data_IF_129138049082
#
_entry.id   IF_129138049082
#
_cell.length_a   1.000
_cell.length_b   1.000
_cell.length_c   1.000
_cell.angle_alpha   90.00
_cell.angle_beta   90.00
_cell.angle_gamma   90.00
#
_symmetry.space_group_name_H-M   'P 1'
#
loop_
_entity.id
_entity.type
_entity.pdbx_description
1 polymer ?
#
# COMPACT_ATOMS: atom_id res chain seq x y z
N UNK A 1 -24.19 -16.07 -12.33
CA UNK A 1 -22.78 -16.32 -12.64
C UNK A 1 -21.91 -15.16 -12.85
N UNK A 2 -20.93 -15.01 -12.26
CA UNK A 2 -20.15 -13.64 -12.32
C UNK A 2 -19.70 -13.61 -13.36
N UNK A 3 -19.32 -12.38 -14.70
CA UNK A 3 -18.62 -12.34 -15.62
C UNK A 3 -16.98 -12.88 -15.61
N UNK A 4 -17.01 -13.71 -16.30
CA UNK A 4 -15.35 -14.24 -16.65
C UNK A 4 -14.24 -13.40 -16.86
N UNK A 5 -12.96 -13.38 -15.87
CA UNK A 5 -12.31 -11.61 -15.93
C UNK A 5 -11.48 -12.25 -17.18
N UNK A 6 -12.10 -10.74 -17.62
CA UNK A 6 -10.89 -10.35 -18.97
C UNK A 6 -9.37 -10.99 -19.47
N UNK A 7 -8.90 -10.93 -19.97
CA UNK A 7 -7.50 -11.76 -20.14
C UNK A 7 -6.36 -10.81 -20.51
N UNK A 8 -5.47 -9.91 -19.61
CA UNK A 8 -4.91 -8.89 -20.10
C UNK A 8 -3.29 -9.30 -20.49
N UNK A 9 -2.73 -9.03 -21.48
CA UNK A 9 -1.37 -8.86 -21.69
C UNK A 9 -0.36 -8.40 -20.46
N UNK A 10 0.31 -9.09 -19.88
CA UNK A 10 0.72 -8.50 -19.01
C UNK A 10 2.13 -7.28 -19.12
N UNK A 11 2.61 -7.40 -20.69
CA UNK A 11 3.27 -6.20 -20.89
C UNK A 11 2.50 -4.44 -21.31
N UNK A 12 1.37 -5.06 -21.19
CA UNK A 12 0.53 -3.81 -21.04
C UNK A 12 -0.13 -3.10 -19.49
N UNK A 13 0.38 -4.05 -18.63
CA UNK A 13 0.13 -3.54 -17.46
C UNK A 13 1.19 -2.61 -17.19
N UNK A 14 0.91 -1.37 -16.67
CA UNK A 14 1.77 -0.40 -16.07
C UNK A 14 1.87 -0.56 -14.51
N UNK A 15 3.24 -0.33 -13.85
CA UNK A 15 3.44 -0.05 -12.42
C UNK A 15 2.31 -0.08 -11.72
N UNK A 16 1.58 0.29 -10.61
CA UNK A 16 1.22 0.44 -9.63
C UNK A 16 1.48 1.82 -9.20
N UNK A 17 0.36 2.90 -9.71
CA UNK A 17 1.02 4.41 -8.97
C UNK A 17 1.08 4.70 -7.37
N UNK A 18 2.43 5.22 -7.09
CA UNK A 18 2.14 5.74 -5.32
C UNK A 18 0.98 5.35 -4.83
N UNK A 19 -0.13 5.69 -5.23
CA UNK A 19 -1.35 6.17 -4.01
C UNK A 19 -2.37 5.11 -4.13
N UNK A 20 -1.93 3.82 -5.07
CA UNK A 20 -2.39 2.47 -4.77
C UNK A 20 -1.74 1.82 -4.34
N UNK A 21 -0.18 2.13 -3.79
CA UNK A 21 0.32 0.81 -3.60
C UNK A 21 0.63 0.98 -1.63
N UNK A 22 -0.03 0.57 -1.27
CA UNK A 22 -0.65 0.39 0.26
C UNK A 22 0.70 -0.86 0.74
N UNK A 23 0.97 -1.95 0.09
CA UNK A 23 1.65 -2.80 0.99
C UNK A 23 3.07 -2.03 1.03
N UNK A 24 4.16 -2.27 2.09
CA UNK A 24 5.13 -2.85 2.06
C UNK A 24 6.40 -3.80 1.84
N UNK A 25 5.71 -5.14 1.78
CA UNK A 25 5.92 -6.68 1.33
C UNK A 25 6.71 -5.94 -0.52
N UNK A 26 7.73 -6.26 -0.23
CA UNK A 26 8.34 -6.71 -1.87
C UNK A 26 8.84 -7.92 -2.28
N UNK A 27 8.67 -8.77 -1.61
CA UNK A 27 9.13 -10.21 -1.73
C UNK A 27 7.50 -11.52 -2.50
N UNK A 28 8.04 -11.51 -3.13
CA UNK A 28 7.15 -12.57 -4.24
C UNK A 28 7.12 -13.88 -4.34
N UNK A 29 8.14 -14.48 -4.01
CA UNK A 29 8.65 -16.12 -3.70
C UNK A 29 7.76 -16.56 -3.38
N UNK A 30 7.15 -16.33 -1.97
CA UNK A 30 5.88 -17.36 -1.74
C UNK A 30 4.71 -17.00 -2.63
N UNK A 31 4.46 -15.96 -2.56
CA UNK A 31 3.16 -15.82 -3.72
C UNK A 31 3.30 -16.55 -5.28
N UNK A 32 4.39 -16.21 -5.86
CA UNK A 32 4.96 -16.91 -6.94
C UNK A 32 4.49 -18.61 -6.71
N UNK A 33 5.09 -19.29 -5.73
CA UNK A 33 4.65 -20.47 -5.44
C UNK A 33 3.73 -20.73 -5.25
N UNK A 34 2.65 -20.35 -4.69
CA UNK A 34 1.32 -21.02 -4.52
C UNK A 34 0.77 -20.20 -5.67
N UNK A 35 0.84 -19.28 -6.58
CA UNK A 35 0.52 -19.07 -7.31
C UNK A 35 0.81 -20.20 -8.58
N UNK A 36 1.88 -20.85 -8.93
CA UNK A 36 2.24 -22.00 -9.40
C UNK A 36 1.85 -23.37 -9.28
N UNK A 37 1.47 -23.25 -7.80
CA UNK A 37 0.83 -24.51 -7.11
C UNK A 37 -0.70 -24.78 -7.12
N UNK A 38 -1.65 -23.81 -7.37
CA UNK A 38 -2.88 -23.82 -6.87
C UNK A 38 -3.55 -22.89 -8.13
N UNK A 39 -2.89 -22.03 -8.56
CA UNK A 39 -3.39 -20.79 -9.66
C UNK A 39 -3.59 -19.51 -9.01
N UNK A 40 -4.23 -18.71 -10.10
CA UNK A 40 -4.39 -17.31 -9.44
C UNK A 40 -6.01 -17.28 -8.66
N UNK A 41 -5.71 -17.54 -7.55
CA UNK A 41 -7.13 -17.40 -6.74
C UNK A 41 -8.36 -15.84 -6.95
N UNK A 42 -7.42 -14.64 -6.75
CA UNK A 42 -7.75 -13.48 -6.75
C UNK A 42 -6.88 -12.71 -7.96
N UNK A 43 -7.90 -12.71 -9.14
CA UNK A 43 -7.41 -11.87 -10.19
C UNK A 43 -6.97 -10.15 -10.00
N UNK A 44 -5.93 -9.50 -10.05
CA UNK A 44 -5.58 -8.37 -9.58
C UNK A 44 -6.62 -7.21 -10.66
N UNK A 45 -7.10 -6.00 -10.22
CA UNK A 45 -7.88 -4.54 -10.43
C UNK A 45 -6.90 -4.15 -11.04
N UNK A 46 -7.28 -3.71 -12.31
CA UNK A 46 -6.88 -3.18 -13.21
C UNK A 46 -7.94 -2.05 -13.66
N UNK A 47 -7.15 -0.37 -13.99
CA UNK A 47 -7.85 -0.16 -14.35
C UNK A 47 -7.44 0.72 -15.73
N UNK A 48 -8.74 0.60 -17.51
CA UNK A 48 -8.16 0.98 -18.56
C UNK A 48 -7.72 2.05 -18.69
N UNK A 49 -6.27 2.68 -19.22
CA UNK A 49 -5.90 3.98 -19.68
C UNK A 49 -5.67 3.96 -20.99
N UNK A 50 -6.26 3.80 -21.91
CA UNK A 50 -6.31 3.92 -23.31
C UNK A 50 -5.89 2.46 -23.87
N UNK A 51 -4.46 2.56 -24.23
CA UNK A 51 -4.62 0.58 -24.87
C UNK A 51 -3.11 -0.15 -23.78
N UNK A 52 -3.35 0.36 -22.35
CA UNK A 52 -2.71 -0.46 -21.37
C UNK A 52 -3.39 0.26 -20.03
N UNK A 53 -2.82 -0.66 -18.83
CA UNK A 53 -4.10 -0.81 -17.71
C UNK A 53 -2.79 -0.47 -16.68
N UNK A 54 -3.45 0.36 -15.52
CA UNK A 54 -3.21 0.53 -14.43
C UNK A 54 -3.56 -0.33 -13.36
N UNK A 55 -2.51 -0.73 -12.97
CA UNK A 55 -2.97 -1.57 -11.03
C UNK A 55 -3.33 -0.69 -10.27
N UNK A 56 -4.84 -1.38 -9.64
CA UNK A 56 -5.33 -0.26 -8.47
C UNK A 56 -5.12 -1.18 -7.43
N UNK A 57 -5.19 -2.57 -7.59
CA UNK A 57 -5.32 -3.94 -6.22
C UNK A 57 -4.43 -5.58 -7.27
N UNK A 58 -3.62 -5.40 -6.39
CA UNK A 58 -2.76 -6.62 -6.52
C UNK A 58 -1.46 -6.62 -7.28
N UNK A 59 -0.52 -5.43 -7.17
CA UNK A 59 0.78 -5.24 -7.16
C UNK A 59 1.70 -6.28 -6.97
N UNK A 60 1.70 -6.82 -5.97
CA UNK A 60 2.14 -8.52 -5.77
C UNK A 60 2.01 -9.23 -6.58
N UNK A 61 0.73 -9.78 -6.68
CA UNK A 61 0.49 -10.57 -8.10
C UNK A 61 0.94 -10.19 -8.95
N UNK A 62 0.97 -9.43 -9.73
CA UNK A 62 1.47 -9.07 -11.08
C UNK A 62 3.18 -8.93 -11.12
N UNK A 63 3.65 -8.81 -10.05
CA UNK A 63 4.80 -9.28 -9.87
C UNK A 63 5.36 -10.55 -9.93
N UNK A 64 4.31 -11.60 -9.13
CA UNK A 64 4.76 -12.72 -9.37
C UNK A 64 4.50 -13.55 -10.36
N UNK A 65 3.12 -13.22 -11.03
CA UNK A 65 3.06 -13.63 -12.68
C UNK A 65 3.91 -13.49 -13.62
N UNK A 66 4.64 -12.39 -13.63
CA UNK A 66 5.84 -11.94 -14.34
C UNK A 66 7.07 -12.38 -13.80
N UNK A 67 7.28 -12.89 -12.74
CA UNK A 67 8.20 -13.70 -12.56
C UNK A 67 8.22 -15.19 -12.35
N UNK A 68 7.04 -15.49 -12.44
CA UNK A 68 6.83 -16.85 -13.09
C UNK A 68 6.91 -17.26 -14.85
N UNK A 69 7.27 -16.06 -15.38
CA UNK A 69 7.31 -15.78 -16.93
C UNK A 69 5.79 -15.87 -17.98
N UNK A 70 4.79 -15.68 -17.06
CA UNK A 70 3.26 -15.83 -17.62
C UNK A 70 3.48 -14.35 -18.79
N UNK A 71 2.83 -14.45 -19.63
CA UNK A 71 2.40 -13.18 -20.99
C UNK A 71 1.09 -12.99 -20.33
N UNK A 72 0.23 -13.52 -19.45
CA UNK A 72 -1.21 -12.83 -19.61
C UNK A 72 -1.73 -13.54 -18.05
N UNK A 73 -2.76 -12.34 -17.58
CA UNK A 73 -3.34 -12.69 -16.35
C UNK A 73 -4.96 -12.81 -16.63
N UNK A 74 -5.75 -13.16 -16.02
CA UNK A 74 -7.01 -12.66 -15.58
C UNK A 74 -6.78 -11.42 -15.09
N UNK A 75 -7.99 -10.49 -15.28
CA UNK A 75 -8.22 -9.06 -14.50
C UNK A 75 -9.49 -9.06 -14.47
N UNK A 76 -9.76 -8.44 -13.43
CA UNK A 76 -10.95 -7.88 -13.12
C UNK A 76 -10.58 -6.08 -13.86
N UNK A 77 -11.30 -5.56 -14.86
CA UNK A 77 -11.67 -4.31 -15.25
C UNK A 77 -12.50 -3.07 -14.56
N UNK A 78 -12.49 -2.11 -13.76
CA UNK A 78 -12.96 -1.13 -13.16
C UNK A 78 -13.30 -0.23 -15.30
N UNK A 79 -14.74 0.19 -14.25
CA UNK A 79 -15.11 1.10 -15.45
C UNK A 79 -13.97 2.35 -15.48
N UNK A 80 -14.04 2.70 -16.65
CA UNK A 80 -12.96 4.35 -16.96
C UNK A 80 -13.18 5.29 -15.98
N UNK A 81 -14.24 5.39 -15.71
CA UNK A 81 -15.34 6.90 -15.04
C UNK A 81 -15.10 6.43 -13.73
N UNK A 82 -14.83 5.47 -12.82
CA UNK A 82 -14.90 5.16 -11.65
C UNK A 82 -13.88 6.52 -10.90
N UNK A 83 -14.74 6.98 -10.28
CA UNK A 83 -13.94 7.68 -9.11
C UNK A 83 -12.33 7.65 -8.60
N UNK A 84 -11.57 8.29 -8.41
CA UNK A 84 -10.60 8.81 -7.58
C UNK A 84 -10.46 8.24 -6.01
N UNK A 85 -11.21 8.37 -5.19
CA UNK A 85 -12.31 7.95 -3.83
C UNK A 85 -12.14 6.04 -4.17
N UNK A 86 -12.74 5.91 -4.82
CA UNK A 86 -13.63 4.24 -5.17
C UNK A 86 -12.26 3.62 -5.63
N UNK A 87 -11.37 3.85 -6.45
CA UNK A 87 -9.86 3.44 -6.66
C UNK A 87 -9.22 3.20 -5.55
N UNK A 88 -9.07 4.66 -4.35
CA UNK A 88 -8.61 4.49 -3.31
C UNK A 88 -9.14 3.31 -2.46
N UNK A 89 -10.86 3.29 -2.28
CA UNK A 89 -11.42 2.40 -1.44
C UNK A 89 -10.91 0.88 -1.45
N UNK A 90 -10.82 0.77 -3.32
CA UNK A 90 -10.19 -0.52 -3.65
C UNK A 90 -9.41 -0.82 -2.91
N UNK A 91 -8.19 -0.15 -3.74
CA UNK A 91 -6.45 -0.54 -2.96
C UNK A 91 -6.75 -0.72 -1.64
N UNK A 92 -7.05 0.27 -0.77
CA UNK A 92 -6.67 0.01 0.72
C UNK A 92 -7.81 -1.40 1.26
N UNK A 93 -8.82 -1.64 0.50
CA UNK A 93 -9.85 -2.94 1.05
C UNK A 93 -9.44 -3.87 0.87
N UNK A 94 -8.50 -4.14 -0.51
CA UNK A 94 -7.64 -5.00 -1.21
C UNK A 94 -6.88 -5.75 -0.05
N UNK A 95 -5.96 -4.90 0.57
CA UNK A 95 -5.17 -5.10 1.39
C UNK A 95 -5.44 -5.52 3.06
N UNK A 96 -6.75 -4.52 3.29
CA UNK A 96 -6.67 -4.21 4.77
C UNK A 96 -7.79 -5.30 5.42
N UNK A 97 -8.60 -6.00 4.65
CA UNK A 97 -9.31 -7.10 5.00
C UNK A 97 -8.19 -8.44 4.76
N UNK A 98 -7.40 -8.51 4.44
CA UNK A 98 -7.02 -9.56 4.53
C UNK A 98 -6.01 -9.93 5.24
N UNK A 99 -5.41 -8.84 6.16
CA UNK A 99 -4.32 -9.34 6.51
C UNK A 99 -4.28 -7.20 7.83
N UNK A 100 -3.97 -7.58 9.13
CA UNK A 100 -3.89 -6.13 10.13
C UNK A 100 -2.45 -5.83 8.88
N UNK A 101 -2.44 -4.44 8.38
CA UNK A 101 -1.62 -3.48 7.75
C UNK A 101 -0.75 -3.09 9.56
N UNK A 102 0.47 -2.67 8.96
CA UNK A 102 1.74 -2.87 9.46
C UNK A 102 1.26 -0.88 9.52
N UNK A 103 1.95 -0.26 10.36
CA UNK A 103 1.94 1.68 10.76
C UNK A 103 2.03 1.86 9.39
N UNK A 104 2.75 2.24 8.64
CA UNK A 104 3.57 2.31 7.36
C UNK A 104 2.47 2.44 6.10
N UNK A 105 1.47 1.45 6.13
CA UNK A 105 0.86 0.75 5.26
C UNK A 105 -0.77 1.47 5.76
N UNK A 106 -0.86 1.37 6.97
CA UNK A 106 -1.46 2.23 7.79
C UNK A 106 -2.07 3.73 6.87
N UNK A 107 -0.47 4.15 7.44
CA UNK A 107 -0.55 5.56 6.75
C UNK A 107 -0.39 5.50 5.55
N UNK A 108 -0.21 5.13 4.69
CA UNK A 108 -0.31 5.14 3.00
C UNK A 108 -2.10 4.72 2.82
N UNK A 109 -2.46 3.90 3.25
CA UNK A 109 -4.47 3.63 3.41
C UNK A 109 -4.96 4.99 3.53
N UNK A 110 -4.71 5.35 4.53
CA UNK A 110 -4.75 6.77 5.24
C UNK A 110 -4.38 7.90 4.29
N UNK A 111 -3.82 7.99 3.69
CA UNK A 111 -3.14 8.79 3.00
C UNK A 111 -3.61 8.84 1.49
N UNK A 112 -4.19 7.48 0.71
CA UNK A 112 -4.57 7.45 -0.19
C UNK A 112 -6.26 8.34 -0.13
N UNK A 113 -6.99 8.08 0.83
CA UNK A 113 -8.04 8.57 1.53
C UNK A 113 -8.65 9.96 1.76
N UNK A 114 -7.39 10.25 2.37
CA UNK A 114 -7.64 11.79 3.35
C UNK A 114 -7.72 12.60 2.07
N UNK A 115 -7.02 12.74 1.10
CA UNK A 115 -6.88 13.69 -0.21
C UNK A 115 -8.58 13.77 -0.61
N UNK A 116 -9.32 13.23 -0.08
CA UNK A 116 -10.98 13.18 -0.67
C UNK A 116 -11.93 14.03 0.52
N UNK A 117 -11.44 13.91 1.80
CA UNK A 117 -12.06 14.32 2.83
C UNK A 117 -11.63 15.58 3.53
N UNK A 118 -12.48 16.89 3.29
CA UNK A 118 -11.69 17.83 4.32
C UNK A 118 -12.12 17.87 5.73
N UNK A 119 -13.44 17.46 6.10
CA UNK A 119 -13.35 16.75 7.57
C UNK A 119 -12.91 15.64 8.08
N UNK A 120 -12.80 15.95 9.13
CA UNK A 120 -11.40 14.79 9.77
C UNK A 120 -12.75 13.87 10.14
N UNK A 121 -13.68 14.26 10.61
CA UNK A 121 -14.73 13.46 11.41
C UNK A 121 -15.36 12.28 10.39
N UNK A 122 -15.59 12.87 8.92
CA UNK A 122 -16.01 12.24 7.78
C UNK A 122 -14.58 11.10 7.46
N UNK A 123 -13.59 11.28 7.64
CA UNK A 123 -12.44 10.89 7.21
C UNK A 123 -11.94 9.93 8.18
N UNK A 124 -12.44 9.80 9.48
CA UNK A 124 -12.38 8.73 10.62
C UNK A 124 -13.56 7.50 10.24
N UNK A 125 -14.49 8.12 9.86
CA UNK A 125 -15.71 7.31 9.48
C UNK A 125 -15.49 6.02 8.21
N UNK A 126 -14.59 7.14 6.89
CA UNK A 126 -14.51 6.16 6.32
C UNK A 126 -13.41 5.05 6.27
N UNK A 127 -12.19 5.72 7.45
CA UNK A 127 -11.26 4.60 7.86
C UNK A 127 -11.37 3.90 8.39
N UNK A 128 -13.02 3.69 9.26
CA UNK A 128 -13.19 2.67 10.22
C UNK A 128 -13.82 1.73 8.90
N UNK A 129 -14.68 2.16 7.98
CA UNK A 129 -15.07 1.56 7.07
C UNK A 129 -14.10 0.58 6.53
N UNK A 130 -12.67 1.11 5.82
CA UNK A 130 -11.98 0.10 5.16
C UNK A 130 -11.07 -0.32 6.63
N UNK A 131 -11.46 -0.60 7.54
CA UNK A 131 -10.82 -1.44 8.38
C UNK A 131 -9.20 -0.90 8.65
N UNK A 132 -8.82 0.65 8.94
CA UNK A 132 -8.21 1.47 9.29
C UNK A 132 -8.34 2.16 10.71
N UNK A 133 -7.42 2.69 10.81
CA UNK A 133 -7.50 3.18 12.84
C UNK A 133 -8.60 4.54 11.98
N UNK A 134 -9.58 4.83 13.16
CA UNK A 134 -11.04 5.58 12.92
C UNK A 134 -10.66 6.64 14.13
N UNK A 135 -10.07 6.83 14.93
CA UNK A 135 -9.64 7.49 16.23
C UNK A 135 -8.75 9.38 15.27
N UNK A 136 -9.80 10.15 15.47
CA UNK A 136 -9.03 11.23 14.47
C UNK A 136 -7.78 11.73 14.80
N UNK A 137 -7.23 11.91 16.15
CA UNK A 137 -6.31 11.84 16.86
C UNK A 137 -4.84 11.01 16.30
N UNK A 138 -5.33 9.60 16.25
CA UNK A 138 -4.20 8.50 16.16
C UNK A 138 -3.85 8.73 14.15
N UNK A 139 -5.63 9.11 13.31
CA UNK A 139 -4.89 9.19 11.86
C UNK A 139 -3.99 10.59 11.80
N UNK A 140 -4.20 11.28 12.11
CA UNK A 140 -3.45 12.65 12.07
C UNK A 140 -1.87 12.40 12.44
N UNK A 141 -1.66 11.25 13.97
CA UNK A 141 -0.19 11.00 13.79
C UNK A 141 0.27 9.74 12.96
N UNK A 142 -0.39 8.97 12.01
CA UNK A 142 -0.23 8.22 11.13
C UNK A 142 0.16 8.62 10.35
N UNK A 143 -0.89 9.48 9.31
CA UNK A 143 -0.73 10.04 8.29
C UNK A 143 0.79 10.93 7.78
N UNK A 144 1.71 11.73 8.81
CA UNK A 144 3.50 11.65 8.08
C UNK A 144 3.69 10.63 7.82
N UNK A 145 3.44 9.15 8.75
CA UNK A 145 4.91 8.55 8.27
C UNK A 145 4.77 7.64 6.86
N UNK A 146 3.98 7.57 6.30
CA UNK A 146 4.58 7.18 4.80
C UNK A 146 5.04 8.44 3.70
N UNK A 147 5.33 9.28 4.19
CA UNK A 147 6.34 10.59 3.51
C UNK A 147 7.39 10.58 4.14
N UNK A 148 7.55 9.91 5.53
CA UNK A 148 9.25 9.48 5.79
C UNK A 148 10.24 8.68 4.80
N UNK A 149 11.34 9.03 4.30
CA UNK A 149 12.30 8.82 4.36
C UNK A 149 12.53 6.99 4.27
N UNK A 150 12.42 6.29 3.07
CA UNK A 150 12.32 4.92 3.12
C UNK A 150 13.40 4.24 4.21
N UNK A 151 14.84 4.57 4.65
CA UNK A 151 15.27 4.04 5.65
C UNK A 151 15.11 4.51 6.90
N UNK A 152 13.89 5.13 7.34
CA UNK A 152 12.85 5.27 8.37
C UNK A 152 12.01 4.38 8.39
N UNK A 153 11.54 4.22 7.16
CA UNK A 153 9.95 2.89 7.17
C UNK A 153 10.74 1.71 7.40
N UNK A 154 11.87 1.53 6.85
CA UNK A 154 12.33 0.38 6.64
C UNK A 154 13.24 0.32 8.25
N UNK A 155 13.46 0.99 8.72
CA UNK A 155 13.72 0.92 10.24
C UNK A 155 12.32 0.66 11.53
N UNK A 156 11.80 1.10 11.20
CA UNK A 156 10.61 1.03 11.22
C UNK A 156 10.25 -0.27 11.64
N UNK A 157 9.59 -0.93 10.38
CA UNK A 157 9.31 -2.45 10.12
C UNK A 157 10.29 -3.61 10.28
N UNK A 158 11.57 -3.16 10.35
CA UNK A 158 12.88 -4.18 11.12
C UNK A 158 12.34 -4.18 12.79
N UNK A 159 11.91 -3.40 13.61
CA UNK A 159 11.68 -2.79 14.86
C UNK A 159 12.85 -2.17 15.17
N UNK A 160 13.74 -1.88 14.46
CA UNK A 160 14.99 -1.16 14.54
C UNK A 160 15.12 0.33 15.23
N UNK A 161 13.78 0.95 14.82
CA UNK A 161 13.30 2.20 15.37
C UNK A 161 11.95 1.95 15.87
N UNK A 162 11.16 2.57 17.34
CA UNK A 162 10.19 2.97 17.43
C UNK A 162 8.99 3.84 17.01
N UNK A 163 7.66 2.99 17.07
CA UNK A 163 7.09 3.96 16.45
C UNK A 163 6.59 5.61 16.83
N UNK A 164 7.03 5.74 17.89
CA UNK A 164 6.99 6.90 18.86
C UNK A 164 7.93 7.79 18.12
N UNK A 165 9.30 7.35 17.60
CA UNK A 165 10.27 7.91 17.21
C UNK A 165 10.03 8.08 15.95
N UNK A 166 9.72 7.65 15.10
CA UNK A 166 9.52 8.17 13.52
C UNK A 166 8.47 8.88 13.41
N UNK A 167 7.79 8.87 14.78
CA UNK A 167 6.83 10.27 14.65
C UNK A 167 7.11 11.29 14.84
N UNK A 168 8.42 10.96 15.84
CA UNK A 168 8.33 12.56 16.35
C UNK A 168 9.85 13.22 15.19
N UNK A 169 10.43 12.27 14.55
CA UNK A 169 11.02 12.63 13.30
C UNK A 169 10.72 12.88 11.97
N UNK A 170 9.04 12.71 11.97
CA UNK A 170 8.21 13.20 11.10
C UNK A 170 8.57 14.61 11.06
N UNK A 171 8.32 15.61 12.57
CA UNK A 171 8.41 16.87 12.52
C UNK A 171 10.01 17.43 12.43
N UNK A 172 11.00 16.65 11.77
CA UNK A 172 12.10 17.67 11.71
C UNK A 172 11.75 17.55 9.77
N UNK A 173 12.82 18.50 9.41
CA UNK A 173 12.66 18.61 7.99
C UNK A 173 13.57 17.17 7.18
N UNK A 174 13.59 17.38 5.89
CA UNK A 174 13.98 15.95 5.46
C UNK A 174 15.39 15.40 5.66
N UNK A 175 16.04 16.31 5.29
CA UNK A 175 17.46 16.09 5.70
C UNK A 175 18.20 15.84 7.06
N UNK A 176 17.40 16.50 7.77
CA UNK A 176 17.69 16.35 9.08
C UNK A 176 16.91 15.05 9.49
N UNK A 177 16.06 14.48 9.04
CA UNK A 177 15.42 13.04 9.32
C UNK A 177 16.34 12.34 9.08
N UNK A 178 16.84 12.33 8.12
CA UNK A 178 18.09 10.91 7.46
C UNK A 178 19.34 11.13 8.46
N UNK A 179 19.78 12.13 8.36
CA UNK A 179 20.95 12.04 9.56
C UNK A 179 20.60 11.78 10.75
N UNK A 180 19.56 12.00 11.81
CA UNK A 180 19.06 11.64 12.96
C UNK A 180 18.85 10.15 12.84
N UNK A 181 18.11 9.22 12.34
CA UNK A 181 17.92 7.81 11.69
C UNK A 181 19.27 7.00 12.03
N UNK A 182 20.40 7.94 11.22
CA UNK A 182 21.50 7.33 11.14
C UNK A 182 22.60 7.17 12.27
N UNK A 183 21.92 8.72 13.11
CA UNK A 183 22.65 8.45 14.54
C UNK A 183 22.64 7.62 15.42
N UNK A 184 20.95 7.77 15.58
CA UNK A 184 19.81 6.26 16.30
C UNK A 184 20.55 5.24 15.58
N UNK A 185 20.53 4.99 14.83
CA UNK A 185 21.05 3.65 14.12
C UNK A 185 22.63 2.92 15.08
N UNK A 186 23.48 3.87 14.37
CA UNK A 186 24.75 3.45 14.78
C UNK A 186 24.96 3.65 16.42
N UNK A 187 24.44 4.50 17.18
CA UNK A 187 24.11 4.16 18.86
C UNK A 187 23.56 3.07 19.61
N UNK A 188 23.18 2.48 18.49
CA UNK A 188 22.08 1.56 18.99
C UNK A 188 21.02 1.81 20.04
N UNK A 189 20.30 3.06 19.65
CA UNK A 189 19.40 3.50 20.98
C UNK A 189 17.80 2.88 20.03
N UNK A 190 17.92 1.72 20.27
CA UNK A 190 16.84 0.77 19.92
C UNK A 190 15.67 1.74 20.99
N UNK A 191 14.72 2.51 21.78
CA UNK A 191 14.33 2.62 22.73
C UNK A 191 12.73 1.69 22.18
N UNK A 192 12.55 0.31 22.25
CA UNK A 192 11.89 -0.87 22.49
C UNK A 192 12.07 -1.16 23.98
N UNK A 193 11.77 -0.61 24.65
CA UNK A 193 10.81 -1.13 25.93
C UNK A 193 9.81 -0.05 26.78
#
# INVERSE_FOLDING_TARGET
MAPEPDRIPLAAVDPARPEHRITTADGTADLAGSIAHVGLLAPPILLPEGNRFQIVAGNRRIAALRELGRTETPARLLPPDVSSLDRARIAVGDNSFQRTLNPVEQSRGLRAIAAHFSDPAALADEAGRLNLPSHSALIQKLLPLAGLPEKIQSALLADALALAMALELAAFPEDAQSALVDLFLELGLSLSR
#
